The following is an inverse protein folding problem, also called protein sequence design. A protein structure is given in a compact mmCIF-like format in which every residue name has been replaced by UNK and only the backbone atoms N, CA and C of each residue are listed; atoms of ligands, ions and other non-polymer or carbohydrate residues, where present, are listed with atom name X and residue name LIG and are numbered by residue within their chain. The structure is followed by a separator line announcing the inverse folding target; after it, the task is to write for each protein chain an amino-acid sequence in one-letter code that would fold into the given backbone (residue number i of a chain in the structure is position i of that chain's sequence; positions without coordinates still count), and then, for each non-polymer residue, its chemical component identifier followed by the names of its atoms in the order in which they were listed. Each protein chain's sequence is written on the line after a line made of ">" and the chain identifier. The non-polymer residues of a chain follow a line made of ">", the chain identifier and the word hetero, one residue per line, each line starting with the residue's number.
data_IF_488827825873
#
_entry.id   IF_488827825873
#
_cell.length_a   1.000
_cell.length_b   1.000
_cell.length_c   1.000
_cell.angle_alpha   90.00
_cell.angle_beta   90.00
_cell.angle_gamma   90.00
#
_symmetry.space_group_name_H-M   'P 1'
#
loop_
_entity.id
_entity.type
_entity.pdbx_description
1 polymer ?
#
# COMPACT_ATOMS: atom_id res chain seq x y z
N UNK A 1 -2.52 -29.82 8.94
CA UNK A 1 -2.91 -30.72 10.48
C UNK A 1 -3.16 -30.02 11.73
N UNK A 2 -2.85 -28.74 12.32
CA UNK A 2 -3.76 -27.98 13.45
C UNK A 2 -4.49 -27.88 13.33
N UNK A 3 -5.43 -27.16 12.34
CA UNK A 3 -6.76 -27.09 12.06
C UNK A 3 -8.25 -28.05 12.47
N UNK A 4 -7.71 -29.29 11.80
CA UNK A 4 -7.99 -30.60 12.09
C UNK A 4 -8.34 -30.75 13.74
N UNK A 5 -7.61 -30.97 14.43
CA UNK A 5 -7.57 -30.70 16.30
C UNK A 5 -8.03 -29.54 16.83
N UNK A 6 -8.16 -28.61 16.30
CA UNK A 6 -9.00 -27.53 16.70
C UNK A 6 -10.45 -27.73 16.66
N UNK A 7 -11.06 -28.35 15.33
CA UNK A 7 -12.58 -28.88 15.00
C UNK A 7 -12.28 -29.78 15.92
N UNK A 8 -11.87 -30.96 16.09
CA UNK A 8 -12.43 -31.85 16.84
C UNK A 8 -12.37 -31.51 18.44
N UNK A 9 -12.04 -30.70 19.19
CA UNK A 9 -11.67 -30.21 20.33
C UNK A 9 -13.11 -29.24 20.45
N UNK A 10 -13.29 -28.37 19.45
CA UNK A 10 -14.72 -27.70 19.75
C UNK A 10 -15.85 -28.72 19.62
N UNK A 11 -15.94 -30.08 18.42
CA UNK A 11 -17.17 -30.66 18.83
C UNK A 11 -17.19 -31.70 20.05
N UNK A 12 -16.19 -32.08 20.21
CA UNK A 12 -16.56 -32.91 22.22
C UNK A 12 -16.56 -31.84 22.96
N UNK A 13 -16.06 -30.28 23.18
CA UNK A 13 -16.56 -29.79 23.72
C UNK A 13 -18.47 -29.50 24.01
N UNK A 14 -19.00 -29.28 22.87
CA UNK A 14 -20.15 -28.98 22.17
C UNK A 14 -20.89 -30.26 22.66
N UNK A 15 -20.34 -31.50 22.59
CA UNK A 15 -21.09 -32.98 22.71
C UNK A 15 -21.47 -33.10 24.03
N UNK A 16 -19.91 -32.91 24.98
CA UNK A 16 -19.89 -32.85 26.28
C UNK A 16 -21.71 -32.50 27.19
N UNK A 17 -22.40 -31.25 27.09
CA UNK A 17 -23.30 -31.27 27.46
C UNK A 17 -24.33 -31.97 27.38
N UNK A 18 -24.77 -32.78 25.77
CA UNK A 18 -25.57 -33.73 25.52
C UNK A 18 -25.32 -34.72 25.96
N UNK A 19 -23.80 -35.48 25.90
CA UNK A 19 -23.90 -36.68 26.51
C UNK A 19 -24.42 -36.47 27.88
N UNK A 20 -23.80 -35.81 28.98
CA UNK A 20 -23.87 -35.72 30.40
C UNK A 20 -25.40 -35.39 30.37
N UNK A 21 -26.17 -34.85 30.00
CA UNK A 21 -27.86 -34.24 29.93
C UNK A 21 -28.47 -35.99 29.44
N UNK A 22 -28.05 -36.43 28.01
CA UNK A 22 -28.56 -37.67 28.14
C UNK A 22 -28.48 -39.34 29.03
N UNK A 23 -26.82 -39.19 29.78
CA UNK A 23 -26.91 -40.00 31.05
C UNK A 23 -27.14 -39.85 32.12
N UNK A 24 -28.10 -38.65 32.76
CA UNK A 24 -28.90 -38.24 33.97
C UNK A 24 -30.42 -38.66 33.56
N UNK A 25 -30.87 -38.11 32.44
CA UNK A 25 -32.26 -38.19 32.15
C UNK A 25 -32.83 -39.00 31.17
N UNK A 26 -31.81 -39.85 30.75
CA UNK A 26 -32.18 -40.80 29.66
C UNK A 26 -31.81 -40.47 28.26
N UNK A 27 -32.12 -41.36 27.29
CA UNK A 27 -31.90 -40.89 26.17
C UNK A 27 -33.34 -41.16 25.23
N UNK A 28 -34.27 -40.32 24.96
CA UNK A 28 -35.46 -40.15 23.92
C UNK A 28 -36.10 -38.73 24.20
N UNK A 29 -36.91 -38.64 22.94
CA UNK A 29 -37.79 -37.08 23.40
C UNK A 29 -38.76 -37.00 24.57
N UNK A 30 -38.78 -36.19 25.32
CA UNK A 30 -39.51 -36.30 26.69
C UNK A 30 -40.76 -36.05 26.13
N UNK A 31 -41.56 -36.71 27.42
CA UNK A 31 -43.02 -37.33 26.96
C UNK A 31 -44.28 -35.62 26.90
N UNK A 32 -43.60 -34.73 28.08
CA UNK A 32 -44.41 -34.01 28.42
C UNK A 32 -43.85 -32.55 28.12
N UNK A 33 -44.23 -31.11 27.45
CA UNK A 33 -44.14 -30.09 27.32
C UNK A 33 -43.28 -29.04 28.33
N UNK A 34 -43.32 -29.93 29.83
CA UNK A 34 -42.60 -29.42 30.66
C UNK A 34 -41.07 -29.72 31.19
N UNK A 35 -41.11 -31.29 30.66
CA UNK A 35 -40.03 -31.59 30.79
C UNK A 35 -38.77 -31.05 29.55
N UNK A 36 -39.22 -30.94 28.40
CA UNK A 36 -39.35 -30.15 27.19
C UNK A 36 -38.43 -28.55 27.62
N UNK A 37 -39.41 -27.93 27.85
CA UNK A 37 -39.36 -26.40 28.33
C UNK A 37 -37.60 -26.75 29.72
N UNK A 38 -37.60 -27.23 30.13
CA UNK A 38 -36.51 -27.47 31.35
C UNK A 38 -35.59 -28.01 30.89
N UNK A 39 -35.32 -28.94 29.69
CA UNK A 39 -34.38 -29.20 28.69
C UNK A 39 -33.79 -28.04 27.98
N UNK A 40 -34.44 -26.91 27.53
CA UNK A 40 -34.46 -25.73 26.88
C UNK A 40 -33.57 -24.83 27.38
N UNK A 41 -34.29 -24.86 28.58
CA UNK A 41 -33.29 -23.66 29.63
C UNK A 41 -32.16 -24.29 30.20
N UNK A 42 -31.69 -25.53 30.33
CA UNK A 42 -30.69 -25.91 30.77
C UNK A 42 -29.44 -25.95 29.33
N UNK A 43 -30.31 -26.43 28.50
CA UNK A 43 -28.90 -26.34 27.51
C UNK A 43 -29.12 -24.99 26.85
N UNK A 44 -29.73 -23.96 26.90
CA UNK A 44 -29.80 -22.48 26.63
C UNK A 44 -28.68 -21.80 27.90
N UNK A 45 -28.89 -21.97 29.24
CA UNK A 45 -27.89 -21.91 29.78
C UNK A 45 -26.80 -22.46 30.06
N UNK A 46 -26.29 -23.74 29.51
CA UNK A 46 -24.82 -24.19 29.23
C UNK A 46 -24.28 -23.53 28.17
N UNK A 47 -24.87 -23.54 26.90
CA UNK A 47 -24.37 -23.51 25.70
C UNK A 47 -24.11 -22.06 24.63
N UNK A 48 -25.71 -20.73 25.82
CA UNK A 48 -25.11 -19.36 25.39
C UNK A 48 -23.69 -19.20 25.80
N UNK A 49 -23.38 -19.32 26.79
CA UNK A 49 -21.63 -18.53 27.32
C UNK A 49 -20.79 -19.35 26.70
N UNK A 50 -20.90 -20.93 26.37
CA UNK A 50 -19.99 -21.53 25.42
C UNK A 50 -19.89 -20.74 24.16
N UNK A 51 -21.03 -20.71 23.32
CA UNK A 51 -21.12 -19.93 22.42
C UNK A 51 -20.59 -18.22 21.92
N UNK A 52 -20.81 -17.36 22.67
CA UNK A 52 -20.25 -15.98 23.25
C UNK A 52 -18.91 -16.45 23.26
N UNK A 53 -17.80 -17.18 24.21
CA UNK A 53 -16.63 -17.08 24.20
C UNK A 53 -16.61 -17.60 23.02
N UNK A 54 -16.88 -18.68 22.26
CA UNK A 54 -16.21 -19.61 20.78
C UNK A 54 -16.53 -18.07 20.36
N UNK A 55 -17.41 -17.26 20.12
CA UNK A 55 -17.70 -16.21 19.05
C UNK A 55 -16.55 -15.19 19.22
N UNK A 56 -15.97 -14.50 20.47
CA UNK A 56 -15.28 -14.16 20.80
C UNK A 56 -13.77 -14.33 20.37
N UNK A 57 -13.62 -15.33 20.27
CA UNK A 57 -12.40 -16.35 19.95
C UNK A 57 -12.34 -16.04 18.73
N UNK A 58 -13.35 -16.07 17.77
CA UNK A 58 -13.69 -16.60 16.64
C UNK A 58 -13.21 -14.65 16.02
N UNK A 59 -13.88 -13.88 16.28
CA UNK A 59 -13.65 -12.15 16.36
C UNK A 59 -12.52 -11.92 16.62
N UNK A 60 -11.59 -11.99 17.66
CA UNK A 60 -10.15 -12.01 17.88
C UNK A 60 -9.14 -12.77 17.04
N UNK A 61 -9.37 -13.74 16.07
CA UNK A 61 -8.52 -14.24 15.36
C UNK A 61 -8.83 -13.56 14.06
N UNK A 62 -10.74 -13.51 13.64
CA UNK A 62 -10.83 -12.35 12.54
C UNK A 62 -9.83 -11.21 12.15
N UNK A 63 -9.69 -10.41 13.67
CA UNK A 63 -9.35 -9.31 13.59
C UNK A 63 -7.85 -8.98 13.35
N UNK A 64 -7.16 -10.03 14.06
CA UNK A 64 -5.90 -10.51 13.58
C UNK A 64 -5.34 -10.36 12.10
N UNK A 65 -6.02 -11.26 11.51
CA UNK A 65 -5.73 -11.90 10.40
C UNK A 65 -6.40 -10.40 9.14
N UNK A 66 -7.50 -9.72 9.35
CA UNK A 66 -7.47 -8.34 9.10
C UNK A 66 -6.90 -7.06 9.16
N UNK A 67 -6.15 -6.98 10.51
CA UNK A 67 -4.72 -6.39 10.45
C UNK A 67 -3.54 -6.65 9.63
N UNK A 68 -3.38 -8.32 9.30
CA UNK A 68 -1.82 -7.94 8.56
C UNK A 68 -2.35 -7.95 7.13
N UNK A 69 -3.67 -8.34 6.98
CA UNK A 69 -4.35 -8.39 5.18
C UNK A 69 -4.48 -6.74 5.15
N UNK A 70 -4.95 -5.96 5.82
CA UNK A 70 -4.53 -4.52 5.42
C UNK A 70 -3.51 -3.82 6.09
N UNK A 71 -2.69 -4.22 6.85
CA UNK A 71 -1.12 -3.93 6.24
C UNK A 71 -0.55 -4.03 4.98
N UNK A 72 -0.71 -5.50 4.29
CA UNK A 72 -0.41 -5.87 3.08
C UNK A 72 -1.08 -4.93 1.81
N UNK A 73 -2.53 -4.67 1.95
CA UNK A 73 -3.21 -4.20 1.14
C UNK A 73 -2.95 -2.37 1.00
N UNK A 74 -2.59 -1.69 1.83
CA UNK A 74 -2.26 -0.45 1.79
C UNK A 74 -0.35 -0.22 1.43
N UNK A 75 0.21 -1.37 1.90
CA UNK A 75 0.94 -1.34 0.60
C UNK A 75 1.13 -1.64 -0.41
N UNK A 76 0.36 -2.67 -1.21
CA UNK A 76 -0.01 -2.50 -2.90
C UNK A 76 -0.90 -1.14 -3.32
N UNK A 77 -1.69 -0.95 -2.73
CA UNK A 77 -2.21 0.53 -3.01
C UNK A 77 -1.95 1.65 -2.75
N UNK A 78 -0.22 1.64 -1.97
CA UNK A 78 0.55 3.14 -1.58
C UNK A 78 1.86 2.86 -3.29
N UNK A 79 1.80 1.45 -3.37
CA UNK A 79 2.79 1.26 -4.92
C UNK A 79 2.08 2.06 -5.64
N UNK A 80 0.73 1.23 -6.29
CA UNK A 80 -0.10 1.70 -7.27
C UNK A 80 -0.23 2.99 -7.09
N UNK A 81 -0.31 4.40 -6.58
CA UNK A 81 -0.49 5.14 -6.96
C UNK A 81 0.69 5.97 -6.71
N UNK A 82 1.90 5.57 -6.20
CA UNK A 82 3.45 5.85 -6.53
C UNK A 82 3.46 5.83 -8.01
N UNK A 83 3.48 4.42 -8.61
CA UNK A 83 3.39 4.05 -9.82
C UNK A 83 2.50 4.57 -10.82
N UNK A 84 1.85 4.81 -10.58
CA UNK A 84 0.52 5.37 -11.23
C UNK A 84 1.08 6.79 -11.59
N UNK A 85 1.54 7.65 -10.33
CA UNK A 85 1.57 8.82 -10.56
C UNK A 85 3.15 9.27 -11.51
N UNK A 86 3.75 8.48 -11.28
CA UNK A 86 5.09 8.50 -11.85
C UNK A 86 4.90 8.41 -13.39
N UNK A 87 4.21 7.37 -13.35
CA UNK A 87 3.66 7.15 -14.90
C UNK A 87 2.96 8.12 -15.78
N UNK A 88 1.98 8.88 -14.58
CA UNK A 88 0.79 9.76 -15.22
C UNK A 88 1.46 11.26 -15.55
N UNK A 89 2.39 11.61 -14.65
CA UNK A 89 3.22 12.63 -14.86
C UNK A 89 4.25 12.77 -16.00
N UNK A 90 5.33 11.82 -16.16
CA UNK A 90 5.97 11.49 -17.25
C UNK A 90 5.51 11.34 -18.44
N UNK A 91 4.38 11.23 -18.51
CA UNK A 91 3.56 11.07 -20.20
C UNK A 91 3.03 12.01 -20.61
N UNK A 92 2.89 13.22 -19.48
CA UNK A 92 2.32 14.20 -19.52
C UNK A 92 3.83 15.57 -19.71
N UNK A 93 4.81 15.17 -19.10
CA UNK A 93 5.96 15.46 -19.46
C UNK A 93 6.42 15.25 -21.23
N UNK A 94 6.52 13.99 -21.06
CA UNK A 94 6.88 13.58 -23.01
C UNK A 94 6.17 14.04 -23.96
N UNK A 95 4.53 14.38 -23.77
CA UNK A 95 4.11 15.40 -24.25
C UNK A 95 4.03 16.61 -24.91
N UNK A 96 5.10 16.90 -24.08
CA UNK A 96 5.48 18.40 -23.86
C UNK A 96 6.91 18.87 -24.71
N UNK A 97 7.55 17.53 -24.30
CA UNK A 97 8.68 17.66 -24.65
C UNK A 97 8.90 18.06 -26.25
N UNK A 98 8.83 18.72 -27.07
CA UNK A 98 9.38 19.15 -28.04
C UNK A 98 10.91 19.27 -28.56
N UNK A 99 10.88 19.53 -29.98
CA UNK A 99 13.10 19.37 -30.09
C UNK A 99 13.12 20.54 -29.31
N UNK A 100 12.40 22.00 -29.78
CA UNK A 100 12.60 23.13 -28.90
C UNK A 100 12.83 23.00 -27.34
N UNK A 101 12.09 22.41 -27.02
CA UNK A 101 11.76 22.54 -25.62
C UNK A 101 13.26 21.91 -24.96
N UNK A 102 13.49 20.74 -25.73
CA UNK A 102 14.49 20.00 -25.33
C UNK A 102 15.96 20.70 -25.65
N UNK A 103 15.84 22.15 -26.87
CA UNK A 103 17.09 22.63 -26.84
C UNK A 103 17.19 23.78 -25.74
N UNK A 104 15.80 24.46 -25.64
CA UNK A 104 15.91 25.47 -24.32
C UNK A 104 16.16 24.84 -23.32
N UNK A 105 15.90 23.77 -22.77
CA UNK A 105 16.42 23.27 -21.46
C UNK A 105 17.64 22.66 -21.60
N UNK A 106 18.48 22.46 -22.59
CA UNK A 106 20.08 21.99 -22.46
C UNK A 106 20.81 23.83 -22.46
N UNK A 107 19.73 24.69 -23.18
CA UNK A 107 20.59 25.89 -23.09
C UNK A 107 20.42 26.57 -21.38
N UNK A 108 19.07 26.24 -20.45
CA UNK A 108 18.82 26.47 -19.26
C UNK A 108 20.29 25.92 -18.21
N UNK A 109 20.24 24.55 -18.36
CA UNK A 109 21.37 23.53 -17.46
C UNK A 109 22.63 24.64 -17.74
N UNK A 110 23.05 25.28 -18.93
CA UNK A 110 24.43 25.91 -18.76
C UNK A 110 24.42 27.04 -18.42
N UNK A 111 22.69 27.89 -18.70
CA UNK A 111 23.04 29.40 -17.91
C UNK A 111 23.50 29.66 -16.48
N UNK A 112 24.24 30.38 -16.15
CA UNK A 112 24.09 30.89 -14.73
C UNK A 112 22.82 31.50 -13.89
N UNK A 113 22.52 31.02 -12.43
CA UNK A 113 21.72 31.26 -11.55
C UNK A 113 21.19 32.74 -11.78
N UNK A 114 20.10 33.32 -12.20
CA UNK A 114 19.39 34.14 -11.75
C UNK A 114 20.17 35.45 -13.56
N UNK A 115 20.36 34.46 -14.86
CA UNK A 115 20.65 35.28 -15.81
C UNK A 115 19.20 36.03 -16.62
N UNK A 116 19.12 37.23 -16.93
CA UNK A 116 17.61 37.18 -17.45
C UNK A 116 17.01 36.36 -18.44
N UNK A 117 17.58 35.55 -19.07
CA UNK A 117 17.43 34.81 -19.84
C UNK A 117 17.12 33.45 -19.28
N UNK A 118 17.38 33.02 -18.16
CA UNK A 118 17.63 31.83 -17.58
C UNK A 118 15.80 31.98 -16.85
N UNK A 119 15.67 33.18 -16.58
CA UNK A 119 14.00 33.28 -15.76
C UNK A 119 13.42 33.70 -16.70
N UNK A 120 13.37 33.97 -17.93
CA UNK A 120 12.43 33.63 -18.87
C UNK A 120 12.12 32.47 -19.36
N UNK A 121 13.41 31.75 -19.59
CA UNK A 121 12.80 30.27 -19.59
C UNK A 121 12.57 29.23 -18.45
N UNK A 122 13.19 29.75 -17.40
CA UNK A 122 12.28 29.18 -16.70
C UNK A 122 10.89 29.02 -15.92
N UNK A 123 10.28 30.87 -16.13
CA UNK A 123 8.79 31.21 -16.71
C UNK A 123 8.32 30.38 -16.99
N UNK A 124 8.68 30.19 -18.65
CA UNK A 124 7.96 29.72 -19.96
C UNK A 124 7.81 28.02 -19.28
N UNK A 125 8.55 27.23 -19.08
CA UNK A 125 8.88 25.56 -18.75
C UNK A 125 8.12 25.75 -16.92
N UNK A 126 7.61 26.18 -16.38
CA UNK A 126 7.27 25.88 -15.12
C UNK A 126 6.57 24.93 -14.46
N UNK A 127 5.86 25.19 -16.11
CA UNK A 127 4.81 23.53 -15.56
C UNK A 127 5.32 21.88 -15.99
N UNK A 128 6.62 21.82 -16.58
CA UNK A 128 7.31 21.56 -16.75
C UNK A 128 8.13 20.68 -15.15
N UNK A 129 8.35 21.87 -14.98
CA UNK A 129 9.64 21.59 -13.75
C UNK A 129 8.38 21.40 -12.36
N UNK A 130 7.17 21.83 -12.55
CA UNK A 130 6.58 21.24 -11.68
C UNK A 130 5.95 19.97 -11.42
N UNK A 131 5.70 19.41 -12.92
CA UNK A 131 4.95 17.98 -12.76
C UNK A 131 6.72 16.95 -12.57
N UNK A 132 7.63 17.93 -13.11
CA UNK A 132 8.95 17.06 -12.49
C UNK A 132 9.72 16.99 -11.38
N UNK A 133 9.19 18.16 -10.05
CA UNK A 133 9.29 18.24 -9.07
C UNK A 133 8.21 17.31 -8.27
N UNK A 134 7.16 16.54 -8.74
CA UNK A 134 6.19 15.86 -8.08
C UNK A 134 7.17 14.54 -8.25
N UNK A 135 7.53 14.39 -9.60
CA UNK A 135 7.85 12.99 -10.16
C UNK A 135 9.06 12.94 -9.16
N UNK A 136 10.04 13.86 -9.12
CA UNK A 136 11.10 13.44 -8.31
C UNK A 136 11.13 13.14 -6.70
N UNK A 137 9.90 14.25 -6.39
CA UNK A 137 9.51 14.09 -4.40
C UNK A 137 9.14 12.79 -4.40
N UNK A 138 8.39 12.30 -5.21
CA UNK A 138 7.60 10.78 -5.05
C UNK A 138 9.06 9.94 -5.23
N UNK A 139 9.38 9.75 -5.98
CA UNK A 139 10.87 9.04 -5.99
C UNK A 139 11.35 8.84 -4.86
N UNK A 140 11.92 10.30 -4.21
CA UNK A 140 12.88 10.26 -2.94
C UNK A 140 11.87 10.07 -1.61
N UNK A 141 10.62 10.01 -1.76
CA UNK A 141 9.47 9.90 -0.83
C UNK A 141 9.67 8.05 -0.61
N UNK A 142 9.15 7.33 -2.21
CA UNK A 142 9.99 6.07 -2.05
C UNK A 142 10.51 4.96 -1.85
N UNK A 143 11.51 5.60 -2.06
CA UNK A 143 13.10 4.99 -1.77
C UNK A 143 13.28 5.09 0.04
N UNK A 144 12.82 6.26 0.90
CA UNK A 144 12.38 5.90 2.55
C UNK A 144 11.61 4.73 2.91
N UNK A 145 10.75 4.19 1.80
CA UNK A 145 9.82 3.41 2.41
C UNK A 145 9.98 1.95 2.02
N UNK A 146 10.40 1.70 0.69
CA UNK A 146 11.07 0.73 0.14
C UNK A 146 12.40 0.63 -1.06
N UNK A 147 13.56 1.18 -0.26
CA UNK A 147 14.53 0.97 -1.08
C UNK A 147 15.05 0.07 -1.89
N UNK A 148 14.25 -1.42 -2.01
CA UNK A 148 14.51 -2.25 -3.07
C UNK A 148 13.85 -1.75 -4.06
N UNK A 149 12.74 -1.52 -4.36
CA UNK A 149 12.00 -1.21 -5.07
C UNK A 149 11.66 0.06 -5.91
N UNK A 150 12.85 1.09 -5.19
CA UNK A 150 13.16 2.28 -6.30
C UNK A 150 13.93 2.42 -7.76
N UNK A 151 14.09 1.37 -8.10
CA UNK A 151 14.84 1.07 -9.18
C UNK A 151 13.58 0.93 -10.59
N UNK A 152 12.61 0.05 -10.11
CA UNK A 152 11.07 -0.57 -10.64
C UNK A 152 10.51 1.05 -11.21
N UNK A 153 10.51 2.08 -9.60
CA UNK A 153 9.23 3.13 -9.89
C UNK A 153 10.22 4.16 -10.73
N UNK A 154 11.96 4.40 -10.69
CA UNK A 154 12.48 5.40 -11.39
C UNK A 154 12.89 4.56 -13.07
N UNK A 155 12.52 3.63 -13.33
CA UNK A 155 12.59 2.76 -14.50
C UNK A 155 11.06 3.01 -15.55
N UNK A 156 10.13 3.66 -14.79
CA UNK A 156 8.91 4.77 -15.26
C UNK A 156 9.27 5.15 -15.99
N UNK A 157 10.10 5.91 -15.24
CA UNK A 157 10.11 7.87 -15.55
C UNK A 157 11.41 7.52 -16.77
N UNK A 158 12.26 6.71 -17.35
CA UNK A 158 13.06 6.50 -18.23
C UNK A 158 12.12 6.33 -19.28
N UNK A 159 11.64 4.94 -18.99
CA UNK A 159 10.62 4.50 -20.28
C UNK A 159 9.89 5.62 -20.75
N UNK A 160 9.76 6.15 -20.67
CA UNK A 160 8.85 7.63 -21.11
C UNK A 160 9.30 9.11 -21.57
N UNK A 161 10.68 9.22 -20.85
CA UNK A 161 11.11 10.91 -21.04
C UNK A 161 12.36 9.91 -21.91
N UNK A 162 13.06 8.82 -22.06
CA UNK A 162 14.28 8.17 -22.15
C UNK A 162 14.95 8.56 -20.91
N UNK A 163 16.37 8.59 -20.94
CA UNK A 163 17.50 8.45 -19.39
C UNK A 163 17.57 9.51 -19.81
N UNK A 164 18.51 10.59 -21.39
CA UNK A 164 18.92 11.69 -21.46
C UNK A 164 18.50 12.65 -21.65
N UNK A 165 16.45 12.63 -21.45
CA UNK A 165 15.86 14.04 -21.12
C UNK A 165 15.78 14.00 -19.52
N UNK A 166 15.34 13.11 -18.97
CA UNK A 166 15.76 12.81 -17.74
C UNK A 166 16.79 13.48 -16.97
N UNK A 167 18.22 13.03 -17.42
CA UNK A 167 18.90 13.91 -17.26
C UNK A 167 19.45 15.47 -17.53
N UNK A 168 18.78 15.58 -18.70
CA UNK A 168 18.53 17.04 -18.97
C UNK A 168 17.97 17.91 -18.23
N UNK A 169 16.62 17.38 -17.87
CA UNK A 169 15.85 17.80 -17.12
C UNK A 169 16.02 18.31 -15.65
N UNK A 170 16.86 17.15 -15.30
CA UNK A 170 17.01 17.17 -13.65
C UNK A 170 18.41 18.27 -13.77
N UNK A 171 18.79 18.04 -14.37
CA UNK A 171 20.18 19.00 -14.30
C UNK A 171 19.64 20.81 -14.22
N UNK A 172 18.77 20.80 -15.19
CA UNK A 172 18.24 22.11 -15.47
C UNK A 172 17.27 22.26 -14.19
N UNK A 173 16.67 21.78 -13.54
CA UNK A 173 15.90 21.49 -12.56
C UNK A 173 16.68 21.89 -11.45
N UNK A 174 17.48 21.34 -11.23
CA UNK A 174 18.62 21.37 -9.71
C UNK A 174 19.42 22.81 -9.81
N UNK A 175 19.65 23.08 -11.15
CA UNK A 175 20.63 24.71 -10.73
C UNK A 175 19.24 25.52 -10.88
N UNK A 176 18.34 25.54 -11.38
CA UNK A 176 17.24 26.52 -11.24
C UNK A 176 15.92 26.61 -10.09
N UNK A 177 15.55 25.41 -9.84
CA UNK A 177 14.52 25.10 -8.93
C UNK A 177 14.62 24.49 -7.51
N UNK A 178 16.45 23.74 -7.61
CA UNK A 178 16.82 23.35 -6.24
C UNK A 178 17.13 24.09 -5.21
N UNK A 179 17.03 24.22 -3.92
CA UNK A 179 17.68 24.81 -3.27
C UNK A 179 19.41 23.97 -2.60
N UNK A 180 20.69 25.55 -2.39
CA UNK A 180 21.87 24.65 -2.40
C UNK A 180 22.13 23.20 -1.88
N UNK A 181 21.16 22.61 -0.80
CA UNK A 181 21.07 22.02 0.09
C UNK A 181 20.54 20.93 -0.23
N UNK A 182 19.84 20.70 -1.31
CA UNK A 182 19.10 19.21 -1.98
C UNK A 182 20.26 18.43 -2.85
N UNK A 183 20.54 17.06 -2.51
CA UNK A 183 21.28 16.22 -3.32
C UNK A 183 20.09 16.77 -4.70
N UNK A 184 21.84 16.35 -5.74
CA UNK A 184 20.76 15.99 -7.36
C UNK A 184 20.66 14.59 -7.67
N UNK A 185 19.72 14.47 -8.02
CA UNK A 185 19.03 12.84 -8.58
C UNK A 185 19.67 12.26 -9.36
N UNK A 186 21.06 13.19 -10.12
CA UNK A 186 22.14 12.94 -10.89
C UNK A 186 22.82 12.30 -10.32
N UNK A 187 23.24 11.65 -8.98
CA UNK A 187 23.99 10.75 -8.48
C UNK A 187 23.18 9.79 -8.27
N UNK A 188 21.83 9.65 -8.10
CA UNK A 188 21.12 8.15 -7.88
C UNK A 188 21.29 7.20 -9.57
N UNK A 189 21.09 8.19 -10.35
CA UNK A 189 21.03 7.42 -11.55
C UNK A 189 22.43 7.03 -12.55
N UNK A 190 23.57 7.48 -11.88
CA UNK A 190 25.17 7.44 -12.57
C UNK A 190 25.34 6.23 -11.64
N UNK A 191 24.81 6.03 -9.96
CA UNK A 191 25.34 4.98 -9.53
C UNK A 191 24.76 4.10 -9.70
N UNK A 192 23.70 3.29 -9.92
CA UNK A 192 22.57 2.17 -10.14
C UNK A 192 22.29 2.06 -11.26
N UNK A 193 22.83 2.36 -12.17
CA UNK A 193 22.42 1.99 -13.61
C UNK A 193 24.09 1.30 -14.25
#
# INVERSE_FOLDING_TARGET
>A
MKGRYYLAIVILILSLPIALYSYKFGFGLWNSNHEWAQMGSAFGGLYAPILSILTLFVLVKQFQIQKQMHEHEHRATSREISFNMVEKFTIKIESMFTQEVVDDLICLSKLSRGSPEAEILKRRYLDIFTLWATVHATLKNYEKQEPRMIVDLASIAVLHLTFNMCATLEEAYVVHMCGKDEECFKYWFMKDA
#
